data_IF_856676621863
#
_entry.id   IF_856676621863
#
_cell.length_a   1.000
_cell.length_b   1.000
_cell.length_c   1.000
_cell.angle_alpha   90.00
_cell.angle_beta   90.00
_cell.angle_gamma   90.00
#
_symmetry.space_group_name_H-M   'P 1'
#
loop_
_entity.id
_entity.type
_entity.pdbx_description
1 polymer ?
#
# COMPACT_ATOMS: atom_id res chain seq x y z
N UNK A 1 -37.99 -10.72 20.42
CA UNK A 1 -36.46 -10.58 19.68
C UNK A 1 -35.63 -10.78 20.93
N UNK A 2 -35.14 -11.98 20.52
CA UNK A 2 -33.66 -12.93 21.84
C UNK A 2 -32.92 -11.85 21.91
N UNK A 3 -32.31 -11.63 23.01
CA UNK A 3 -31.48 -11.10 23.37
C UNK A 3 -29.80 -11.40 23.14
N UNK A 4 -30.19 -12.96 22.95
CA UNK A 4 -28.35 -13.14 22.49
C UNK A 4 -28.31 -13.25 20.98
N UNK A 5 -29.28 -12.94 20.21
CA UNK A 5 -28.73 -12.74 18.93
C UNK A 5 -28.66 -11.13 19.29
N UNK A 6 -28.93 -10.32 19.24
CA UNK A 6 -28.68 -9.13 19.39
C UNK A 6 -27.04 -8.38 19.98
N UNK A 7 -26.94 -9.46 21.22
CA UNK A 7 -25.40 -9.91 21.60
C UNK A 7 -24.26 -10.05 20.12
N UNK A 8 -24.84 -11.12 19.67
CA UNK A 8 -24.11 -11.69 18.98
C UNK A 8 -23.70 -10.97 17.62
N UNK A 9 -24.66 -10.13 17.30
CA UNK A 9 -24.47 -9.32 15.73
C UNK A 9 -23.89 -8.01 16.13
N UNK A 10 -23.94 -7.67 17.23
CA UNK A 10 -22.95 -6.34 18.21
C UNK A 10 -21.51 -6.91 18.20
N UNK A 11 -21.18 -8.28 18.61
CA UNK A 11 -20.03 -8.99 18.67
C UNK A 11 -19.44 -9.04 17.13
N UNK A 12 -20.06 -9.40 15.98
CA UNK A 12 -19.17 -9.80 14.56
C UNK A 12 -19.05 -8.61 14.15
N UNK A 13 -20.24 -6.95 14.64
CA UNK A 13 -19.80 -5.76 14.29
C UNK A 13 -18.65 -5.06 14.80
N UNK A 14 -18.40 -5.36 16.10
CA UNK A 14 -17.45 -4.83 16.76
C UNK A 14 -16.10 -5.43 16.22
N UNK A 15 -16.13 -7.19 15.90
CA UNK A 15 -14.84 -8.03 15.32
C UNK A 15 -14.64 -7.11 13.83
N UNK A 16 -15.78 -7.04 12.63
CA UNK A 16 -15.31 -6.73 11.64
C UNK A 16 -15.05 -5.43 11.63
N UNK A 17 -15.41 -4.25 12.53
CA UNK A 17 -14.73 -2.53 12.65
C UNK A 17 -12.93 -3.32 13.03
N UNK A 18 -12.74 -4.17 13.92
CA UNK A 18 -11.27 -4.41 14.65
C UNK A 18 -10.83 -5.02 13.50
N UNK A 19 -11.02 -6.07 13.08
CA UNK A 19 -10.87 -6.33 11.59
C UNK A 19 -10.27 -5.45 10.29
N UNK A 20 -11.18 -4.46 10.05
CA UNK A 20 -10.81 -3.30 8.97
C UNK A 20 -9.79 -2.29 9.62
N UNK A 21 -9.35 -2.53 10.80
CA UNK A 21 -8.35 -1.70 11.71
C UNK A 21 -7.23 -2.06 11.75
N UNK A 22 -7.08 -3.60 12.00
CA UNK A 22 -6.37 -4.38 11.33
C UNK A 22 -5.44 -4.58 10.09
N UNK A 23 -6.42 -4.41 9.33
CA UNK A 23 -5.97 -4.56 7.99
C UNK A 23 -5.81 -2.98 6.74
N UNK A 24 -6.21 -2.14 7.87
CA UNK A 24 -5.88 -0.59 7.04
C UNK A 24 -4.77 -0.69 6.52
N UNK A 25 -3.97 -0.96 7.22
CA UNK A 25 -2.36 -0.34 6.77
C UNK A 25 -2.04 -1.37 5.41
N UNK A 26 -2.75 -2.32 5.29
CA UNK A 26 -2.73 -3.30 4.17
C UNK A 26 -3.42 -2.65 2.78
N UNK A 27 -4.15 -1.68 3.29
CA UNK A 27 -4.99 -1.24 2.05
C UNK A 27 -4.17 0.16 1.55
N UNK A 28 -3.44 0.77 2.57
CA UNK A 28 -2.33 1.74 1.94
C UNK A 28 -1.32 1.83 1.55
N UNK A 29 -0.81 0.68 2.23
CA UNK A 29 0.29 -0.12 1.32
C UNK A 29 -0.06 -1.01 -0.12
N UNK A 30 -0.74 -1.06 -0.35
CA UNK A 30 -1.48 -2.16 -1.50
C UNK A 30 -1.74 -0.74 -2.60
N UNK A 31 -2.19 0.61 -2.13
CA UNK A 31 -1.88 1.75 -3.02
C UNK A 31 -1.04 2.32 -3.29
N UNK A 32 -0.05 2.27 -2.12
CA UNK A 32 1.49 2.94 -2.50
C UNK A 32 2.07 1.67 -3.73
N UNK A 33 1.92 0.59 -3.59
CA UNK A 33 2.78 -0.24 -4.18
C UNK A 33 2.25 0.02 -5.71
N UNK A 34 1.10 0.06 -6.16
CA UNK A 34 0.06 0.11 -6.83
C UNK A 34 0.40 1.74 -7.41
N UNK A 35 0.88 2.65 -6.98
CA UNK A 35 1.12 4.05 -7.43
C UNK A 35 2.77 3.70 -7.58
N UNK A 36 3.75 3.07 -6.94
CA UNK A 36 4.77 3.33 -7.49
C UNK A 36 5.36 2.34 -8.23
N UNK A 37 4.47 1.53 -8.99
CA UNK A 37 4.41 0.56 -9.82
C UNK A 37 3.99 1.03 -11.07
N UNK A 38 3.39 2.27 -11.20
CA UNK A 38 2.55 2.96 -12.12
C UNK A 38 1.55 1.86 -12.92
N UNK A 39 0.84 1.52 -12.14
CA UNK A 39 -0.32 -0.10 -12.41
C UNK A 39 -1.37 0.60 -13.17
N UNK A 40 -1.73 2.13 -11.94
CA UNK A 40 -2.94 2.40 -12.62
C UNK A 40 -2.51 3.45 -14.18
N UNK A 41 -1.44 4.15 -14.13
CA UNK A 41 -1.06 4.83 -15.68
C UNK A 41 -0.80 3.58 -16.59
N UNK A 42 0.05 2.51 -16.42
CA UNK A 42 0.05 1.43 -17.45
C UNK A 42 -1.54 1.49 -18.15
N UNK A 43 -2.66 0.65 -17.38
CA UNK A 43 -3.72 0.42 -17.32
C UNK A 43 -4.56 1.28 -18.12
N UNK A 44 -4.41 2.80 -17.76
CA UNK A 44 -5.06 4.10 -18.72
C UNK A 44 -4.61 4.47 -19.72
N UNK A 45 -3.19 4.35 -20.12
CA UNK A 45 -2.28 4.53 -20.90
C UNK A 45 -2.83 3.37 -21.89
N UNK A 46 -3.13 1.83 -21.75
CA UNK A 46 -3.30 0.73 -22.74
C UNK A 46 -4.94 1.03 -23.49
N UNK A 47 -5.52 1.75 -22.81
CA UNK A 47 -7.31 1.94 -23.34
C UNK A 47 -8.41 1.60 -23.64
N UNK A 48 -7.58 0.52 -23.23
CA UNK A 48 -8.99 -0.69 -22.62
C UNK A 48 -8.31 -1.74 -21.44
N UNK A 49 -9.30 -2.42 -21.16
CA UNK A 49 -8.93 -3.78 -19.75
C UNK A 49 -8.12 -4.51 -20.12
N UNK A 50 -6.87 -4.76 -18.92
CA UNK A 50 -5.83 -5.00 -19.70
C UNK A 50 -5.64 -6.41 -18.40
N UNK A 51 -4.92 -7.59 -19.32
CA UNK A 51 -5.09 -8.70 -18.39
C UNK A 51 -3.64 -8.73 -17.73
N UNK A 52 -3.68 -9.64 -16.62
CA UNK A 52 -2.50 -10.07 -15.62
C UNK A 52 -0.87 -9.87 -16.36
N UNK A 53 -1.43 -10.78 -17.73
CA UNK A 53 0.05 -10.82 -18.53
C UNK A 53 0.21 -9.68 -19.20
N UNK A 54 -0.30 -9.26 -19.67
CA UNK A 54 0.24 -7.35 -20.58
C UNK A 54 0.16 -6.59 -19.67
N UNK A 55 -0.39 -6.94 -18.25
CA UNK A 55 0.41 -5.58 -17.33
C UNK A 55 1.73 -5.78 -16.92
N UNK A 56 1.80 -7.35 -16.90
CA UNK A 56 3.24 -8.07 -16.14
C UNK A 56 4.35 -7.36 -17.23
N UNK A 57 4.16 -7.25 -18.64
CA UNK A 57 4.67 -7.21 -19.33
C UNK A 57 5.02 -5.63 -19.86
N UNK A 58 3.81 -4.83 -19.38
CA UNK A 58 4.17 -3.50 -19.61
C UNK A 58 5.24 -3.20 -18.36
N UNK A 59 5.05 -3.15 -17.28
CA UNK A 59 5.78 -3.23 -15.92
C UNK A 59 6.50 -3.52 -15.96
N UNK A 60 7.70 -4.76 -17.05
CA UNK A 60 8.73 -4.82 -17.09
C UNK A 60 8.98 -5.63 -16.05
N UNK A 61 7.58 -6.79 -14.92
CA UNK A 61 7.73 -7.13 -13.77
C UNK A 61 8.34 -8.74 -14.08
N UNK A 62 9.31 -9.19 -13.42
CA UNK A 62 9.99 -10.67 -13.57
C UNK A 62 8.95 -11.57 -13.59
N UNK A 63 8.54 -12.84 -14.11
CA UNK A 63 7.47 -13.72 -14.29
C UNK A 63 7.19 -14.34 -13.02
N UNK A 64 8.73 -14.55 -11.97
CA UNK A 64 8.78 -15.34 -10.66
C UNK A 64 7.67 -14.24 -9.80
N UNK A 65 7.62 -12.87 -10.54
CA UNK A 65 6.68 -12.16 -8.98
C UNK A 65 5.69 -12.15 -9.60
N UNK A 66 4.62 -12.55 -10.53
CA UNK A 66 3.60 -12.92 -11.04
C UNK A 66 2.46 -13.19 -10.00
N UNK A 67 2.56 -14.22 -9.17
CA UNK A 67 1.89 -14.14 -8.13
C UNK A 67 1.73 -13.48 -7.12
N UNK A 68 2.97 -12.90 -6.91
CA UNK A 68 2.99 -11.67 -6.14
C UNK A 68 2.30 -10.46 -6.49
N UNK A 69 2.44 -9.63 -7.47
CA UNK A 69 1.33 -8.54 -8.42
C UNK A 69 0.05 -9.39 -8.42
N UNK A 70 -0.20 -10.43 -8.62
CA UNK A 70 -2.06 -11.05 -8.70
C UNK A 70 -2.44 -10.95 -7.40
N UNK A 71 -1.84 -11.34 -6.17
CA UNK A 71 -2.25 -11.02 -4.46
C UNK A 71 -2.36 -9.16 -4.51
N UNK A 72 -1.78 -8.70 -5.10
CA UNK A 72 -1.29 -6.91 -4.82
C UNK A 72 -2.84 -6.85 -5.37
N UNK A 73 -3.23 -7.26 -6.96
CA UNK A 73 -4.19 -6.75 -7.73
C UNK A 73 -5.48 -7.42 -6.99
N UNK A 74 -5.48 -8.52 -6.40
CA UNK A 74 -6.53 -9.16 -5.92
C UNK A 74 -7.19 -7.89 -4.74
N UNK A 75 -6.12 -7.85 -3.63
CA UNK A 75 -6.16 -6.52 -2.43
C UNK A 75 -7.08 -4.90 -3.13
N UNK A 76 -6.23 -4.94 -4.36
CA UNK A 76 -6.68 -3.47 -5.14
C UNK A 76 -8.00 -3.53 -5.36
N UNK A 77 -8.50 -4.92 -6.03
CA UNK A 77 -9.95 -5.05 -7.02
C UNK A 77 -10.67 -4.97 -5.72
N UNK A 78 -10.54 -5.79 -4.26
CA UNK A 78 -11.14 -6.00 -3.18
C UNK A 78 -11.60 -4.84 -2.17
N UNK A 79 -10.43 -4.13 -2.09
CA UNK A 79 -10.58 -2.08 -1.47
C UNK A 79 -11.63 -1.72 -2.94
N UNK A 80 -11.60 -1.93 -3.91
CA UNK A 80 -12.50 -0.72 -4.65
C UNK A 80 -11.51 0.16 -5.55
N UNK A 81 -10.28 -0.16 -5.77
CA UNK A 81 -9.11 0.43 -6.68
C UNK A 81 -8.89 0.03 -7.95
N UNK A 82 -9.47 -1.01 -8.23
CA UNK A 82 -9.61 -1.13 -9.19
C UNK A 82 -10.91 -2.48 -9.71
N UNK A 83 -11.77 -2.24 -10.74
CA UNK A 83 -12.54 -3.33 -11.48
C UNK A 83 -12.50 -4.44 -12.70
N UNK A 84 -13.03 -5.70 -12.30
CA UNK A 84 -12.20 -7.16 -12.70
C UNK A 84 -13.83 -7.00 -13.50
N UNK A 85 -13.71 -7.14 -14.98
CA UNK A 85 -14.56 -7.07 -15.52
C UNK A 85 -14.29 -8.49 -15.93
N UNK A 86 -16.08 -9.14 -15.75
CA UNK A 86 -16.35 -10.63 -15.82
C UNK A 86 -16.60 -11.35 -17.13
N UNK A 87 -15.93 -11.49 -18.00
CA UNK A 87 -16.11 -12.83 -19.08
C UNK A 87 -16.46 -13.99 -18.50
N UNK A 88 -18.24 -14.46 -18.23
CA UNK A 88 -18.35 -15.81 -17.63
C UNK A 88 -17.77 -16.91 -17.71
N UNK A 89 -17.62 -17.92 -16.14
CA UNK A 89 -17.70 -18.88 -15.87
C UNK A 89 -16.06 -19.09 -15.91
N UNK A 90 -15.37 -19.44 -14.93
CA UNK A 90 -14.38 -20.17 -14.59
C UNK A 90 -13.08 -20.09 -13.96
N UNK A 91 -12.57 -20.70 -12.35
CA UNK A 91 -11.57 -20.64 -12.00
C UNK A 91 -10.37 -19.81 -11.86
N UNK A 92 -9.79 -18.96 -11.33
CA UNK A 92 -8.61 -18.57 -10.96
C UNK A 92 -8.03 -17.64 -11.70
N UNK A 93 -8.68 -16.26 -13.09
CA UNK A 93 -8.20 -15.81 -13.57
C UNK A 93 -8.37 -14.51 -13.49
N UNK A 94 -7.61 -13.30 -12.40
CA UNK A 94 -8.26 -12.09 -12.28
C UNK A 94 -8.45 -11.74 -13.89
N UNK A 95 -9.43 -11.49 -14.59
CA UNK A 95 -10.02 -10.67 -15.91
C UNK A 95 -9.63 -9.26 -16.20
N UNK A 96 -9.49 -9.15 -17.21
CA UNK A 96 -9.31 -7.18 -18.06
C UNK A 96 -9.70 -6.36 -16.33
N UNK A 97 -8.85 -5.43 -16.38
CA UNK A 97 -8.95 -4.74 -15.05
C UNK A 97 -8.87 -3.42 -15.73
N UNK A 98 -9.57 -2.41 -14.96
CA UNK A 98 -9.80 -1.13 -14.91
C UNK A 98 -9.66 -0.19 -14.04
N UNK A 99 -9.07 1.24 -13.77
CA UNK A 99 -8.72 1.33 -12.82
C UNK A 99 -10.29 2.63 -12.47
N UNK A 100 -10.28 2.66 -11.32
CA UNK A 100 -11.17 3.22 -10.70
C UNK A 100 -10.52 4.21 -10.87
N UNK A 101 -10.72 5.89 -10.73
CA UNK A 101 -10.83 7.34 -11.27
C UNK A 101 -11.00 7.38 -9.19
N UNK A 102 -10.61 6.26 -8.04
CA UNK A 102 -10.97 6.94 -7.15
C UNK A 102 -10.90 8.53 -6.26
N UNK A 103 -9.98 9.14 -7.02
CA UNK A 103 -9.97 10.60 -6.77
C UNK A 103 -10.44 11.10 -6.86
N UNK A 104 -11.27 11.00 -8.20
CA UNK A 104 -12.21 11.85 -8.49
C UNK A 104 -13.34 13.12 -7.47
N UNK A 105 -12.78 14.01 -8.08
CA UNK A 105 -13.39 14.80 -7.33
C UNK A 105 -13.11 15.28 -5.86
N UNK A 106 -12.05 14.14 -5.52
CA UNK A 106 -11.32 14.28 -4.25
C UNK A 106 -10.29 15.93 -4.51
N UNK A 107 -10.52 16.48 -4.04
CA UNK A 107 -9.73 18.33 -4.16
C UNK A 107 -9.01 18.64 -3.07
N UNK A 108 -8.86 17.85 -1.58
CA UNK A 108 -8.12 17.48 -0.32
C UNK A 108 -8.57 16.46 0.10
N UNK A 109 -7.05 16.04 0.40
CA UNK A 109 -7.32 14.45 1.15
C UNK A 109 -5.62 14.79 2.54
N UNK A 110 -6.44 13.86 3.53
CA UNK A 110 -5.81 14.32 5.40
C UNK A 110 -5.17 12.91 5.29
N UNK A 111 -3.54 12.81 5.33
CA UNK A 111 -2.65 11.98 5.71
C UNK A 111 -2.33 11.28 6.66
N UNK A 112 -3.24 11.26 7.72
CA UNK A 112 -2.85 10.67 9.28
C UNK A 112 -2.26 9.33 9.37
N UNK A 113 -1.22 9.54 10.57
CA UNK A 113 -0.31 8.74 10.62
C UNK A 113 0.90 8.18 9.17
N UNK A 114 0.77 9.47 8.47
CA UNK A 114 1.30 9.45 7.11
C UNK A 114 2.86 9.20 6.37
N UNK A 115 3.85 9.43 8.12
CA UNK A 115 4.79 9.18 8.59
C UNK A 115 5.55 10.25 7.54
N UNK A 116 6.75 9.82 6.98
CA UNK A 116 7.45 10.86 6.00
C UNK A 116 6.86 11.54 4.86
N UNK A 117 4.88 11.03 4.43
CA UNK A 117 4.44 11.72 3.20
C UNK A 117 4.81 10.95 2.13
N UNK A 118 5.33 9.69 2.08
CA UNK A 118 5.74 8.98 0.98
C UNK A 118 4.18 8.72 0.25
N UNK A 119 3.23 8.29 0.68
CA UNK A 119 2.21 8.00 0.21
C UNK A 119 1.66 9.41 -0.32
N UNK A 120 1.13 10.71 0.32
CA UNK A 120 0.83 11.72 0.17
C UNK A 120 1.47 12.37 -1.47
N UNK A 121 2.90 11.88 -1.41
CA UNK A 121 3.71 12.52 -2.37
C UNK A 121 3.32 11.43 -3.68
N UNK A 122 3.24 10.22 -3.67
CA UNK A 122 2.48 9.32 -4.97
C UNK A 122 1.38 9.92 -5.14
N UNK A 123 0.19 10.32 -4.44
CA UNK A 123 -0.82 10.44 -4.82
C UNK A 123 -0.83 12.33 -5.50
N UNK A 124 -0.02 13.11 -4.72
CA UNK A 124 -0.14 13.86 -5.51
C UNK A 124 0.73 14.38 -6.75
N UNK A 125 1.96 13.67 -7.30
CA UNK A 125 2.50 13.47 -8.09
C UNK A 125 1.49 12.42 -9.93
N UNK A 126 0.91 11.70 -9.28
CA UNK A 126 -0.30 10.86 -10.34
C UNK A 126 -1.42 11.79 -10.15
N UNK A 127 -2.28 12.68 -9.75
CA UNK A 127 -3.51 13.08 -9.16
C UNK A 127 -2.76 14.47 -8.49
N UNK A 128 -2.51 15.79 -10.07
CA UNK A 128 -1.90 16.98 -9.02
C UNK A 128 -3.04 17.89 -8.61
N UNK A 129 -4.45 17.28 -9.11
CA UNK A 129 -5.66 18.29 -8.55
C UNK A 129 -6.46 17.62 -7.10
N UNK A 130 -5.62 17.14 -6.57
CA UNK A 130 -5.51 16.68 -4.91
C UNK A 130 -4.50 17.33 -4.15
N UNK A 131 -4.75 17.93 -3.41
CA UNK A 131 -4.10 18.86 -2.46
C UNK A 131 -3.99 17.86 -1.05
N UNK A 132 -3.03 17.37 -0.58
CA UNK A 132 -2.74 16.44 0.04
C UNK A 132 -1.54 17.18 1.38
N UNK A 133 -2.28 16.67 2.79
CA UNK A 133 -1.75 17.53 3.73
C UNK A 133 -1.35 15.96 4.90
N UNK A 134 0.02 15.83 5.62
CA UNK A 134 0.17 14.61 6.19
C UNK A 134 0.31 15.06 7.36
N UNK A 135 -0.12 14.43 8.13
CA UNK A 135 -0.53 14.80 10.03
C UNK A 135 0.15 13.44 10.72
N UNK A 136 1.36 13.73 11.52
CA UNK A 136 1.84 12.66 12.26
C UNK A 136 2.19 13.22 13.62
N UNK A 137 2.65 11.97 14.39
CA UNK A 137 3.64 12.98 15.63
C UNK A 137 4.74 13.36 15.56
N UNK A 138 4.94 14.40 16.51
CA UNK A 138 5.58 15.46 16.20
C UNK A 138 7.06 15.26 15.68
N UNK A 139 7.60 13.88 16.30
CA UNK A 139 8.66 13.08 16.67
C UNK A 139 8.99 12.51 15.37
N UNK A 140 7.56 12.21 14.74
CA UNK A 140 8.05 11.41 13.53
C UNK A 140 8.25 12.84 12.23
N UNK A 141 7.45 13.86 12.25
CA UNK A 141 7.77 14.64 11.26
C UNK A 141 9.05 15.00 11.19
N UNK A 142 9.43 15.20 12.58
CA UNK A 142 11.01 15.89 13.12
C UNK A 142 12.36 15.09 12.59
N UNK A 143 12.04 13.69 12.21
CA UNK A 143 12.83 13.29 12.04
C UNK A 143 13.44 13.19 10.16
N UNK A 144 14.20 13.72 9.80
CA UNK A 144 15.54 13.44 8.73
C UNK A 144 16.11 11.89 9.22
N UNK A 145 15.39 11.04 8.60
CA UNK A 145 16.38 9.74 8.88
C UNK A 145 17.52 9.82 9.00
N UNK A 146 18.19 9.33 9.61
CA UNK A 146 19.83 9.43 9.96
C UNK A 146 20.52 8.40 8.87
N UNK A 147 21.39 9.03 8.06
CA UNK A 147 21.98 8.25 7.09
C UNK A 147 23.27 7.41 7.85
N UNK A 148 23.40 6.40 6.23
CA UNK A 148 24.13 5.13 6.90
C UNK A 148 25.53 5.63 7.65
N UNK A 149 25.99 6.66 7.18
CA UNK A 149 27.26 7.11 8.07
C UNK A 149 27.12 7.26 9.54
N UNK A 150 26.15 7.86 9.95
CA UNK A 150 25.58 8.28 11.20
C UNK A 150 25.21 7.25 11.70
N UNK A 151 24.44 6.46 12.08
CA UNK A 151 24.19 5.01 12.16
C UNK A 151 25.44 4.18 12.12
N UNK A 152 26.73 4.25 11.36
CA UNK A 152 27.71 3.53 10.98
C UNK A 152 28.77 3.99 12.69
N UNK A 153 28.64 5.59 12.80
CA UNK A 153 29.73 6.27 13.75
C UNK A 153 28.71 6.01 15.11
N UNK A 154 27.50 5.75 15.09
CA UNK A 154 26.60 5.64 16.82
C UNK A 154 26.91 3.87 16.68
N UNK A 155 27.01 3.08 16.30
CA UNK A 155 27.49 1.72 16.49
C UNK A 155 28.97 1.36 16.42
N UNK A 156 29.83 1.98 16.07
CA UNK A 156 31.24 2.38 16.61
C UNK A 156 31.55 2.60 17.78
N UNK A 157 30.84 4.13 18.30
CA UNK A 157 30.90 4.29 19.44
C UNK A 157 30.07 3.85 20.64
N UNK A 158 29.12 2.97 20.21
CA UNK A 158 28.70 2.01 21.10
C UNK A 158 29.45 1.19 21.06
N UNK A 159 30.37 0.40 20.51
CA UNK A 159 31.11 -0.83 20.89
C UNK A 159 30.95 -1.71 19.87
N UNK A 160 29.74 -1.73 18.97
CA UNK A 160 29.31 -2.76 18.20
C UNK A 160 30.29 -2.72 16.56
N UNK A 161 31.03 -3.59 15.86
CA UNK A 161 31.66 -4.17 15.15
C UNK A 161 31.07 -4.14 13.81
N UNK A 162 30.13 -4.45 13.50
CA UNK A 162 28.80 -4.55 12.38
C UNK A 162 27.48 -4.41 12.15
N UNK A 163 26.86 -4.06 11.39
CA UNK A 163 25.28 -3.97 11.94
C UNK A 163 24.65 -4.71 10.29
N UNK A 164 23.51 -4.76 10.05
CA UNK A 164 22.70 -4.73 8.85
C UNK A 164 21.35 -3.71 9.17
N UNK A 165 20.89 -3.31 7.83
CA UNK A 165 20.11 -2.55 7.54
C UNK A 165 18.87 -3.36 6.52
N UNK A 166 17.98 -3.69 7.03
CA UNK A 166 16.96 -4.23 6.60
C UNK A 166 15.51 -3.15 6.32
N UNK A 167 15.81 -3.05 4.85
CA UNK A 167 14.56 -1.90 4.77
C UNK A 167 13.53 -2.98 4.55
N UNK A 168 12.36 -3.29 5.18
CA UNK A 168 11.12 -4.21 5.08
C UNK A 168 10.06 -2.99 5.13
N UNK A 169 9.05 -2.92 3.59
CA UNK A 169 8.34 -1.92 3.27
C UNK A 169 7.70 -1.57 4.13
N UNK A 170 7.49 -0.54 4.96
CA UNK A 170 6.48 -0.13 5.65
C UNK A 170 7.00 -0.26 7.29
N UNK A 171 7.76 -0.13 7.16
CA UNK A 171 8.97 0.00 8.73
C UNK A 171 9.74 0.99 8.47
N UNK A 172 9.90 1.98 8.89
CA UNK A 172 11.37 3.05 8.99
C UNK A 172 12.35 1.62 9.47
N UNK A 173 13.96 1.46 8.50
CA UNK A 173 14.30 0.72 8.92
C UNK A 173 14.57 -0.27 9.80
N UNK A 174 14.58 -1.83 9.91
CA UNK A 174 14.99 -2.64 10.74
C UNK A 174 16.58 -2.75 11.05
N UNK A 175 17.05 -2.41 12.05
CA UNK A 175 18.98 -2.36 12.05
C UNK A 175 19.30 -3.44 13.24
N UNK A 176 19.83 -4.45 12.29
CA UNK A 176 20.38 -5.86 13.44
C UNK A 176 21.62 -5.40 13.56
N UNK A 177 22.08 -5.38 14.97
CA UNK A 177 23.72 -4.98 15.40
C UNK A 177 24.77 -5.99 15.91
N UNK A 178 25.60 -6.32 15.68
CA UNK A 178 26.38 -7.50 16.66
C UNK A 178 27.82 -7.14 17.27
N UNK A 179 27.79 -7.70 18.33
CA UNK A 179 29.25 -7.36 18.92
C UNK A 179 30.62 -7.28 18.16
#
# INVERSE_FOLDING_TARGET
MDRNVIEDNESVQAQAKLWNLTVGYLKSMSLKCALDLGIAEAIDNHGEAMSLSQLQSTLSIPTTKKPHLYRLLRILTHVGFLVEQGTGVGTEAINDLTPIDVFKGVHSLVDVGGGTGALSKGITENFPHVECTVLDLPQVIHRAERDELQWQKLFSDAGFSSYQIILAMGIESVIEIYP
#
